data_IF_665064790961
#
_entry.id   IF_665064790961
#
_cell.length_a   1.000
_cell.length_b   1.000
_cell.length_c   1.000
_cell.angle_alpha   90.00
_cell.angle_beta   90.00
_cell.angle_gamma   90.00
#
_symmetry.space_group_name_H-M   'P 1'
#
loop_
_entity.id
_entity.type
_entity.pdbx_description
1 polymer ?
#
# COMPACT_ATOMS: atom_id res chain seq x y z
N UNK A 1 -4.73 -23.26 6.56
CA UNK A 1 -4.77 -22.78 5.62
C UNK A 1 -2.92 -22.74 4.67
N UNK A 2 -2.98 -23.29 3.66
CA UNK A 2 -1.63 -23.99 3.60
C UNK A 2 -0.98 -23.97 2.31
N UNK A 3 -1.81 -24.28 1.18
CA UNK A 3 -1.44 -24.87 -0.37
C UNK A 3 -1.19 -23.85 -1.11
N UNK A 4 -1.64 -22.47 -1.37
CA UNK A 4 -1.86 -21.12 -1.59
C UNK A 4 0.15 -20.62 -2.10
N UNK A 5 0.35 -20.75 -0.84
CA UNK A 5 2.07 -20.28 -0.72
C UNK A 5 3.06 -21.30 -0.90
N UNK A 6 3.05 -22.54 -0.98
CA UNK A 6 3.71 -23.93 -1.29
C UNK A 6 4.05 -24.33 -2.74
N UNK A 7 5.41 -24.64 -2.68
CA UNK A 7 5.81 -25.43 -4.29
C UNK A 7 6.35 -24.33 -5.06
N UNK A 8 7.13 -24.83 -5.88
CA UNK A 8 8.19 -24.54 -6.97
C UNK A 8 7.79 -23.01 -7.44
N UNK A 9 6.48 -23.07 -7.68
CA UNK A 9 5.94 -22.18 -8.85
C UNK A 9 5.31 -21.17 -7.82
N UNK A 10 5.58 -21.02 -6.32
CA UNK A 10 4.74 -20.07 -5.62
C UNK A 10 5.47 -18.97 -5.97
N UNK A 11 4.85 -18.04 -6.19
CA UNK A 11 5.35 -16.47 -6.83
C UNK A 11 6.09 -16.21 -8.01
N UNK A 12 6.10 -16.97 -9.06
CA UNK A 12 6.71 -17.04 -10.19
C UNK A 12 5.82 -15.70 -10.73
N UNK A 13 4.77 -15.24 -10.78
CA UNK A 13 4.31 -14.26 -11.01
C UNK A 13 5.04 -12.68 -10.52
N UNK A 14 5.30 -13.08 -9.39
CA UNK A 14 6.16 -11.69 -8.75
C UNK A 14 7.63 -11.34 -9.65
N UNK A 15 8.28 -12.32 -10.38
CA UNK A 15 9.44 -12.68 -11.22
C UNK A 15 10.56 -12.76 -10.31
N UNK A 16 10.12 -12.84 -8.86
CA UNK A 16 11.53 -12.78 -7.90
C UNK A 16 12.67 -13.59 -7.99
N UNK A 17 14.29 -13.05 -7.47
CA UNK A 17 15.35 -14.44 -7.54
C UNK A 17 15.08 -15.41 -7.07
N UNK A 18 15.38 -16.80 -6.91
CA UNK A 18 15.44 -17.16 -6.79
C UNK A 18 15.79 -16.95 -4.67
N UNK A 19 16.80 -16.40 -4.68
CA UNK A 19 16.99 -16.39 -3.65
C UNK A 19 16.01 -15.40 -2.57
N UNK A 20 15.03 -14.41 -3.06
CA UNK A 20 14.46 -13.88 -2.81
C UNK A 20 13.18 -15.30 -2.49
N UNK A 21 12.56 -15.70 -3.85
CA UNK A 21 11.35 -16.82 -3.86
C UNK A 21 12.15 -17.54 -2.36
N UNK A 22 12.67 -18.35 -1.98
CA UNK A 22 13.43 -19.14 -1.17
C UNK A 22 13.13 -18.78 0.29
N UNK A 23 13.23 -17.25 0.27
CA UNK A 23 13.16 -16.10 2.30
C UNK A 23 11.62 -16.38 2.41
N UNK A 24 11.09 -16.15 0.88
CA UNK A 24 9.49 -15.78 1.10
C UNK A 24 8.67 -17.12 1.40
N UNK A 25 9.17 -18.34 0.88
CA UNK A 25 8.84 -19.45 1.08
C UNK A 25 9.08 -20.27 2.35
N UNK A 26 10.12 -19.90 3.04
CA UNK A 26 10.23 -20.28 4.35
C UNK A 26 9.39 -18.98 5.35
N UNK A 27 9.25 -18.09 5.03
CA UNK A 27 8.41 -16.74 5.91
C UNK A 27 7.68 -16.66 5.11
N UNK A 28 6.64 -16.66 4.58
CA UNK A 28 5.02 -16.20 3.70
C UNK A 28 4.62 -15.04 4.32
N UNK A 29 4.56 -15.00 5.98
CA UNK A 29 4.39 -14.25 6.45
C UNK A 29 4.75 -12.59 5.81
N UNK A 30 6.08 -12.48 5.71
CA UNK A 30 7.36 -11.09 5.10
C UNK A 30 6.18 -10.84 3.90
N UNK A 31 5.98 -11.64 3.13
CA UNK A 31 5.27 -11.10 1.93
C UNK A 31 4.13 -10.59 2.15
N UNK A 32 3.19 -10.93 3.34
CA UNK A 32 1.82 -10.22 3.78
C UNK A 32 1.86 -8.92 4.13
N UNK A 33 3.62 -9.38 5.14
CA UNK A 33 3.50 -7.49 6.06
C UNK A 33 3.72 -6.58 5.20
N UNK A 34 4.46 -6.72 4.25
CA UNK A 34 5.21 -6.08 2.77
C UNK A 34 3.85 -5.50 2.39
N UNK A 35 3.10 -6.28 1.75
CA UNK A 35 1.62 -6.01 1.23
C UNK A 35 0.85 -5.15 2.13
N UNK A 36 0.59 -5.35 3.17
CA UNK A 36 0.11 -4.55 4.56
C UNK A 36 0.48 -3.52 5.04
N UNK A 37 1.98 -2.99 4.86
CA UNK A 37 2.49 -2.03 5.08
C UNK A 37 1.98 -0.81 4.04
N UNK A 38 2.27 -1.43 2.72
CA UNK A 38 1.87 -0.85 1.30
C UNK A 38 0.83 -0.44 1.35
N UNK A 39 -0.26 -0.94 1.60
CA UNK A 39 -1.93 -0.71 1.52
C UNK A 39 -1.69 0.17 2.93
N UNK A 40 -1.09 0.46 4.38
CA UNK A 40 -1.16 1.30 4.89
C UNK A 40 -1.17 2.29 5.06
N UNK A 41 0.42 2.74 4.21
CA UNK A 41 1.11 3.82 3.90
C UNK A 41 -0.16 4.54 2.55
N UNK A 42 -0.47 3.73 1.64
CA UNK A 42 -2.10 4.79 0.67
C UNK A 42 -3.09 4.80 1.46
N UNK A 43 -3.57 4.16 2.64
CA UNK A 43 -4.49 4.97 3.39
C UNK A 43 -4.23 5.73 4.54
N UNK A 44 -3.29 6.00 4.68
CA UNK A 44 -2.67 7.28 5.65
C UNK A 44 -2.84 8.66 5.17
N UNK A 45 -2.08 8.11 3.65
CA UNK A 45 -1.77 9.53 2.19
C UNK A 45 -2.91 10.29 1.94
N UNK A 46 -4.21 8.95 2.06
CA UNK A 46 -5.34 9.34 1.56
C UNK A 46 -6.14 9.60 2.66
N UNK A 47 -6.51 9.33 3.60
CA UNK A 47 -6.67 10.12 4.80
C UNK A 47 -6.08 11.79 5.61
N UNK A 48 -4.77 11.62 4.46
CA UNK A 48 -4.27 12.80 4.97
C UNK A 48 -4.80 13.93 3.56
N UNK A 49 -4.85 13.50 2.85
CA UNK A 49 -5.37 14.36 1.56
C UNK A 49 -7.14 14.65 1.81
N UNK A 50 -7.81 13.74 2.85
CA UNK A 50 -9.24 13.40 2.72
C UNK A 50 -9.31 15.00 3.76
N UNK A 51 -8.52 14.74 4.79
CA UNK A 51 -8.55 15.71 5.70
C UNK A 51 -8.38 17.35 5.07
N UNK A 52 -6.84 17.24 3.70
CA UNK A 52 -6.72 18.65 3.38
C UNK A 52 -7.96 19.11 2.11
N UNK A 53 -8.87 18.07 2.21
CA UNK A 53 -9.74 18.37 1.32
C UNK A 53 -11.08 19.09 1.82
N UNK A 54 -11.36 18.75 2.86
CA UNK A 54 -12.60 18.51 3.87
C UNK A 54 -12.34 20.05 4.32
N UNK A 55 -11.19 20.52 4.92
CA UNK A 55 -10.98 21.79 5.50
C UNK A 55 -10.55 22.83 4.62
N UNK A 56 -9.89 22.38 2.99
CA UNK A 56 -9.79 23.58 2.47
C UNK A 56 -11.12 23.97 1.51
N UNK A 57 -12.16 23.20 1.94
CA UNK A 57 -14.06 23.90 1.67
C UNK A 57 -14.25 24.72 2.38
N UNK A 58 -14.00 24.64 3.94
CA UNK A 58 -14.17 25.37 4.72
C UNK A 58 -13.78 26.67 4.73
N UNK A 59 -12.60 27.00 4.40
CA UNK A 59 -11.69 27.87 3.88
C UNK A 59 -11.89 28.67 2.47
N UNK A 60 -12.87 28.51 1.52
CA UNK A 60 -13.71 29.57 0.80
C UNK A 60 -12.80 30.67 0.82
N UNK A 61 -11.66 31.01 0.64
CA UNK A 61 -11.02 32.71 0.32
C UNK A 61 -12.21 33.36 -0.26
N UNK A 62 -12.33 34.71 0.44
CA UNK A 62 -13.01 35.43 -0.41
C UNK A 62 -12.91 35.86 -1.57
N UNK A 63 -13.64 35.86 -2.24
CA UNK A 63 -13.46 36.07 -3.91
C UNK A 63 -12.81 37.48 -3.60
N UNK A 64 -11.82 37.56 -3.93
CA UNK A 64 -10.97 38.87 -4.05
C UNK A 64 -12.03 39.76 -4.63
N UNK A 65 -12.74 40.96 -4.53
CA UNK A 65 -13.36 41.70 -5.20
C UNK A 65 -12.34 43.08 -5.66
N UNK A 66 -11.85 41.96 -7.33
CA UNK A 66 -11.22 42.74 -8.21
C UNK A 66 -12.00 44.07 -7.84
N UNK A 67 -11.69 45.73 -7.52
CA UNK A 67 -12.12 46.90 -7.31
C UNK A 67 -11.95 47.24 -8.62
#
# INVERSE_FOLDING_TARGET
MGQAFSGPNAFKWLNFTPKATAVIQASPFLLVSLFLTLIGLQFLGLLGYYIHYETSKAYKKPKSAST
#
